data_IF_331109446982
#
_entry.id   IF_331109446982
#
_cell.length_a   1.000
_cell.length_b   1.000
_cell.length_c   1.000
_cell.angle_alpha   90.00
_cell.angle_beta   90.00
_cell.angle_gamma   90.00
#
_symmetry.space_group_name_H-M   'P 1'
#
loop_
_entity.id
_entity.type
_entity.pdbx_description
1 polymer ?
#
# COMPACT_ATOMS: atom_id res chain seq x y z
N UNK A 1 13.99 13.86 -8.73
CA UNK A 1 14.85 13.41 -7.47
C UNK A 1 14.60 15.07 -6.76
N UNK A 2 14.83 16.14 -7.07
CA UNK A 2 14.25 17.36 -6.57
C UNK A 2 12.84 17.83 -6.14
N UNK A 3 11.75 16.72 -6.66
CA UNK A 3 10.68 16.38 -5.89
C UNK A 3 10.01 15.58 -4.80
N UNK A 4 11.06 14.52 -5.21
CA UNK A 4 10.91 13.67 -3.91
C UNK A 4 11.52 14.70 -2.51
N UNK A 5 12.61 15.31 -2.87
CA UNK A 5 13.44 16.28 -1.92
C UNK A 5 12.86 17.22 -1.17
N UNK A 6 11.78 17.95 -1.94
CA UNK A 6 10.72 18.72 -2.43
C UNK A 6 9.73 18.16 -1.08
N UNK A 7 9.36 16.96 -1.53
CA UNK A 7 8.44 16.43 -0.83
C UNK A 7 8.77 15.83 0.48
N UNK A 8 10.08 15.62 1.01
CA UNK A 8 10.44 14.95 1.85
C UNK A 8 10.79 16.62 3.15
N UNK A 9 11.21 17.47 2.31
CA UNK A 9 11.23 18.75 2.90
C UNK A 9 9.90 19.43 3.72
N UNK A 10 8.51 19.22 2.82
CA UNK A 10 7.58 19.76 3.55
C UNK A 10 6.89 18.45 4.20
N UNK A 11 6.82 17.67 4.11
CA UNK A 11 6.59 16.44 5.17
C UNK A 11 7.11 17.06 6.51
N UNK A 12 8.55 17.03 6.94
CA UNK A 12 8.85 18.09 7.96
C UNK A 12 8.36 19.16 8.72
N UNK A 13 8.87 20.19 7.40
CA UNK A 13 8.15 21.68 7.55
C UNK A 13 6.50 21.55 8.26
N UNK A 14 5.16 20.90 7.73
CA UNK A 14 4.36 20.87 8.09
C UNK A 14 3.90 19.90 9.38
N UNK A 15 4.80 18.93 9.48
CA UNK A 15 4.40 18.04 10.76
C UNK A 15 4.92 18.48 12.08
N UNK A 16 5.29 19.73 12.68
CA UNK A 16 5.56 20.32 13.86
C UNK A 16 7.27 19.51 13.46
N UNK A 17 8.15 19.91 13.07
CA UNK A 17 9.65 19.62 12.78
C UNK A 17 10.11 19.27 14.11
N UNK A 18 9.82 19.91 15.47
CA UNK A 18 10.64 19.99 16.33
C UNK A 18 9.92 18.66 17.47
N UNK A 19 8.80 18.39 17.20
CA UNK A 19 8.02 17.39 17.78
C UNK A 19 8.82 15.81 16.69
N UNK A 20 8.66 15.95 15.66
CA UNK A 20 8.90 15.01 14.95
C UNK A 20 10.20 14.63 15.10
N UNK A 21 11.52 15.55 15.19
CA UNK A 21 13.02 15.43 15.40
C UNK A 21 12.90 14.60 16.75
N UNK A 22 12.32 15.05 18.11
CA UNK A 22 12.36 14.15 18.92
C UNK A 22 11.35 12.76 18.84
N UNK A 23 10.83 12.77 18.30
CA UNK A 23 10.44 11.01 18.16
C UNK A 23 11.45 10.66 17.26
N UNK A 24 11.79 11.26 16.52
CA UNK A 24 12.98 10.19 15.39
C UNK A 24 14.47 10.03 16.43
N UNK A 25 14.69 11.17 17.61
CA UNK A 25 15.79 10.74 18.30
C UNK A 25 16.85 11.88 17.64
N UNK A 26 16.54 12.32 17.19
CA UNK A 26 17.73 13.32 16.33
C UNK A 26 17.41 14.91 16.76
N UNK A 27 18.79 16.04 16.77
CA UNK A 27 18.34 17.44 16.92
C UNK A 27 17.92 17.83 15.91
N UNK A 28 16.47 18.73 16.21
CA UNK A 28 15.79 19.67 15.41
C UNK A 28 16.49 20.29 14.30
N UNK A 29 16.96 20.99 14.55
CA UNK A 29 18.40 21.71 13.66
C UNK A 29 18.55 20.96 12.73
N UNK A 30 19.37 19.66 13.12
CA UNK A 30 20.11 18.82 12.37
C UNK A 30 19.01 18.14 11.46
N UNK A 31 17.55 17.60 11.93
CA UNK A 31 16.80 17.58 11.08
C UNK A 31 16.08 18.37 9.84
N UNK A 32 16.39 19.71 10.38
CA UNK A 32 15.45 21.03 9.01
C UNK A 32 16.90 20.73 7.89
N UNK A 33 18.33 20.63 7.85
CA UNK A 33 19.53 20.96 7.52
C UNK A 33 19.39 19.73 6.60
N UNK A 34 19.19 18.17 7.16
CA UNK A 34 19.39 17.19 6.16
C UNK A 34 17.93 17.50 5.61
N UNK A 35 16.84 17.73 5.84
CA UNK A 35 15.70 17.74 4.68
C UNK A 35 15.39 18.62 3.54
N UNK A 36 16.52 19.48 4.27
CA UNK A 36 16.38 21.30 2.96
C UNK A 36 17.16 20.78 1.65
N UNK A 37 16.58 21.05 0.46
CA UNK A 37 17.52 20.33 -1.08
C UNK A 37 18.16 21.69 -0.95
N UNK A 38 18.03 22.77 -0.37
CA UNK A 38 18.49 23.81 -1.01
C UNK A 38 20.22 24.27 -0.06
N UNK A 39 20.60 23.40 1.21
CA UNK A 39 21.37 23.04 1.54
C UNK A 39 22.50 21.95 0.95
N UNK A 40 23.66 22.39 0.43
CA UNK A 40 24.49 21.62 -0.52
C UNK A 40 24.83 20.66 0.61
N UNK A 41 25.16 20.48 1.62
CA UNK A 41 25.68 19.64 2.65
C UNK A 41 23.83 18.58 3.06
N UNK A 42 22.81 18.63 2.59
CA UNK A 42 21.28 17.98 2.56
C UNK A 42 22.10 16.72 2.72
N UNK A 43 21.47 15.88 3.78
CA UNK A 43 21.74 14.37 3.71
C UNK A 43 20.58 13.60 4.92
N UNK A 44 19.79 13.43 3.54
CA UNK A 44 18.32 12.44 4.43
C UNK A 44 18.53 11.37 4.18
N UNK A 45 19.23 10.37 5.22
CA UNK A 45 18.78 8.99 4.96
C UNK A 45 17.99 8.14 4.60
N UNK A 46 17.71 6.80 4.21
CA UNK A 46 16.80 6.23 4.34
C UNK A 46 16.01 5.78 5.56
N UNK A 47 16.49 5.83 6.56
CA UNK A 47 16.50 5.74 8.43
C UNK A 47 15.39 7.09 8.55
N UNK A 48 15.70 8.52 8.09
CA UNK A 48 15.12 9.31 8.45
C UNK A 48 14.10 9.86 7.59
N UNK A 49 13.69 9.20 6.27
CA UNK A 49 12.68 8.95 5.55
C UNK A 49 11.70 8.19 6.17
N UNK A 50 11.91 6.79 6.68
CA UNK A 50 10.82 5.81 7.06
C UNK A 50 10.58 6.73 8.75
N UNK A 51 11.74 7.22 9.00
CA UNK A 51 11.06 8.14 10.80
C UNK A 51 10.11 8.89 10.39
N UNK A 52 10.18 9.87 8.99
CA UNK A 52 9.48 10.78 8.43
C UNK A 52 7.85 10.20 8.60
N UNK A 53 8.19 9.48 7.43
CA UNK A 53 7.00 8.62 6.94
C UNK A 53 6.08 7.74 8.37
N UNK A 54 6.80 7.32 9.12
CA UNK A 54 6.13 6.75 10.23
C UNK A 54 5.31 7.63 11.32
N UNK A 55 6.01 8.37 11.81
CA UNK A 55 5.37 9.67 12.93
C UNK A 55 4.40 11.13 12.17
N UNK A 56 4.87 11.29 10.67
CA UNK A 56 3.71 12.45 10.14
C UNK A 56 2.69 11.61 9.64
N UNK A 57 2.84 10.24 9.08
CA UNK A 57 1.45 9.68 8.25
C UNK A 57 1.34 10.43 6.84
N UNK A 58 2.53 11.26 6.39
CA UNK A 58 2.51 11.53 5.49
C UNK A 58 3.14 11.00 4.26
N UNK A 59 2.05 10.58 3.16
CA UNK A 59 2.81 9.62 2.38
C UNK A 59 3.68 10.13 1.34
N UNK A 60 3.32 11.29 1.09
CA UNK A 60 4.22 12.41 0.02
C UNK A 60 5.08 12.17 -0.55
N UNK A 61 6.47 12.27 0.43
CA UNK A 61 7.43 11.65 0.05
C UNK A 61 7.99 10.54 -0.47
N UNK A 62 7.08 9.34 -0.11
CA UNK A 62 6.97 7.86 -0.46
C UNK A 62 5.98 8.09 -2.23
N UNK A 63 5.11 8.53 -2.21
CA UNK A 63 4.71 8.57 -3.47
C UNK A 63 5.39 9.41 -4.42
N UNK A 64 6.17 10.22 -4.49
CA UNK A 64 6.84 11.03 -5.04
C UNK A 64 7.93 9.97 -5.49
N UNK A 65 8.66 9.14 -4.29
CA UNK A 65 10.03 8.33 -4.76
C UNK A 65 9.20 7.35 -5.70
N UNK A 66 8.19 6.58 -5.80
CA UNK A 66 7.74 5.89 -6.17
C UNK A 66 7.28 6.13 -7.78
N UNK A 67 7.10 7.75 -8.14
CA UNK A 67 6.44 7.98 -9.39
C UNK A 67 7.79 8.07 -10.35
N UNK A 68 9.12 8.85 -9.32
CA UNK A 68 9.77 8.94 -10.21
C UNK A 68 10.73 7.55 -10.65
N UNK A 69 10.14 6.25 -10.28
CA UNK A 69 10.00 5.13 -11.66
C UNK A 69 9.61 4.79 -12.13
N UNK A 70 8.08 5.55 -11.92
CA UNK A 70 7.14 4.89 -12.89
C UNK A 70 6.18 3.88 -12.04
N UNK A 71 6.19 3.62 -10.87
CA UNK A 71 5.38 2.89 -9.88
C UNK A 71 4.12 4.22 -9.25
N UNK A 72 3.01 3.56 -9.18
CA UNK A 72 2.17 4.06 -8.40
C UNK A 72 2.06 3.42 -6.87
N UNK A 73 1.86 4.27 -5.75
CA UNK A 73 1.94 3.74 -4.81
C UNK A 73 0.07 3.81 -4.37
N UNK A 74 0.03 2.64 -4.14
CA UNK A 74 -1.80 1.82 -3.75
C UNK A 74 -1.55 1.45 -2.23
N UNK A 75 -2.07 1.91 -1.13
CA UNK A 75 -2.17 2.26 0.46
C UNK A 75 -2.84 0.81 0.43
N UNK A 76 -1.94 -0.52 0.90
CA UNK A 76 -3.37 -1.78 1.03
C UNK A 76 -4.30 -1.40 2.20
N UNK A 77 -5.41 -1.54 1.61
CA UNK A 77 -6.83 -1.62 2.79
C UNK A 77 -6.31 -3.13 3.41
N UNK A 78 -6.69 -2.90 4.63
CA UNK A 78 -6.56 -4.13 5.21
C UNK A 78 -8.04 -4.76 5.46
N UNK A 79 -9.03 -5.52 5.15
CA UNK A 79 -10.12 -6.08 4.81
C UNK A 79 -10.60 -6.44 6.24
N UNK A 80 -11.84 -5.76 6.53
CA UNK A 80 -12.47 -6.05 8.40
C UNK A 80 -12.56 -7.58 8.13
N UNK A 81 -12.04 -7.74 9.59
CA UNK A 81 -12.15 -9.21 9.83
C UNK A 81 -13.51 -10.13 9.85
N UNK A 82 -13.91 -11.22 9.86
CA UNK A 82 -14.89 -11.86 9.56
C UNK A 82 -15.00 -12.83 10.51
N UNK A 83 -15.74 -13.45 11.13
CA UNK A 83 -16.28 -14.53 12.10
C UNK A 83 -14.96 -15.74 11.15
N UNK A 84 -14.76 -16.90 11.88
CA UNK A 84 -14.00 -17.33 10.87
C UNK A 84 -14.75 -18.62 9.89
N UNK A 85 -16.01 -19.03 10.51
CA UNK A 85 -17.09 -19.65 9.96
C UNK A 85 -17.60 -18.98 8.38
N UNK A 86 -18.19 -17.64 8.62
CA UNK A 86 -18.24 -16.72 7.72
C UNK A 86 -17.39 -16.99 6.95
N UNK A 87 -16.24 -16.07 7.08
CA UNK A 87 -14.93 -16.50 6.10
C UNK A 87 -14.74 -17.40 5.34
N UNK A 88 -15.23 -18.46 6.09
CA UNK A 88 -14.34 -19.30 5.00
C UNK A 88 -15.93 -20.55 4.07
N UNK A 89 -17.27 -19.44 4.70
CA UNK A 89 -18.11 -19.71 3.70
C UNK A 89 -18.17 -18.54 2.32
N UNK A 90 -17.77 -17.70 2.76
CA UNK A 90 -17.63 -16.86 1.48
C UNK A 90 -16.12 -17.11 0.51
N UNK A 91 -15.24 -18.19 1.15
CA UNK A 91 -14.29 -18.45 0.14
C UNK A 91 -14.78 -19.45 -0.41
N UNK A 92 -15.45 -20.34 0.20
CA UNK A 92 -16.16 -21.87 -1.00
C UNK A 92 -17.13 -20.98 -1.44
N UNK A 93 -17.66 -19.89 -1.82
CA UNK A 93 -18.44 -19.51 -2.54
C UNK A 93 -17.78 -18.85 -3.53
N UNK A 94 -16.97 -17.83 -3.69
CA UNK A 94 -16.58 -17.34 -4.57
C UNK A 94 -15.47 -18.58 -5.20
N UNK A 95 -14.96 -19.47 -4.89
CA UNK A 95 -14.84 -20.84 -5.59
C UNK A 95 -15.36 -21.32 -6.37
N UNK A 96 -16.60 -21.36 -6.05
CA UNK A 96 -17.42 -22.15 -6.74
C UNK A 96 -17.66 -21.43 -7.77
N UNK A 97 -18.12 -19.84 -7.54
CA UNK A 97 -18.68 -18.91 -8.65
C UNK A 97 -17.20 -19.26 -9.76
N UNK A 98 -16.03 -18.84 -9.45
CA UNK A 98 -14.70 -19.21 -10.31
C UNK A 98 -15.15 -20.59 -11.04
N UNK A 99 -15.42 -21.45 -10.49
CA UNK A 99 -15.13 -23.10 -10.99
C UNK A 99 -16.07 -22.90 -12.26
N UNK A 100 -17.76 -22.72 -11.86
CA UNK A 100 -18.71 -21.91 -12.80
C UNK A 100 -18.11 -21.46 -14.06
N UNK A 101 -17.48 -20.62 -13.74
CA UNK A 101 -17.19 -19.47 -14.52
C UNK A 101 -16.20 -20.12 -15.80
N UNK A 102 -15.22 -21.07 -15.17
CA UNK A 102 -13.96 -21.56 -16.10
C UNK A 102 -14.59 -23.07 -16.53
N UNK A 103 -15.46 -23.61 -16.35
CA UNK A 103 -16.36 -24.80 -16.72
C UNK A 103 -17.25 -23.85 -17.89
N UNK A 104 -18.13 -23.14 -17.86
CA UNK A 104 -18.72 -22.17 -18.99
C UNK A 104 -18.15 -21.73 -19.64
N UNK A 105 -16.68 -21.10 -19.22
CA UNK A 105 -16.08 -20.85 -20.55
C UNK A 105 -15.26 -21.70 -21.51
N UNK A 106 -15.50 -23.29 -21.18
CA UNK A 106 -14.68 -24.21 -21.75
C UNK A 106 -15.98 -24.91 -22.26
N UNK A 107 -17.27 -25.00 -22.41
CA UNK A 107 -18.01 -25.21 -22.90
C UNK A 107 -17.93 -25.75 -24.53
N UNK A 108 -17.54 -24.53 -25.23
CA UNK A 108 -17.32 -24.59 -26.40
C UNK A 108 -16.03 -24.51 -26.96
N UNK A 109 -15.42 -25.42 -26.34
CA UNK A 109 -13.54 -25.25 -26.64
C UNK A 109 -12.52 -23.96 -26.71
N UNK A 110 -13.38 -23.12 -26.99
CA UNK A 110 -12.46 -21.74 -27.57
C UNK A 110 -13.10 -20.65 -25.47
N UNK A 111 -11.90 -19.84 -25.50
CA UNK A 111 -11.91 -19.02 -24.60
C UNK A 111 -11.92 -17.82 -25.10
N UNK A 112 -12.77 -16.91 -25.15
CA UNK A 112 -13.04 -15.49 -25.77
C UNK A 112 -11.98 -14.22 -24.54
N UNK A 113 -12.79 -13.26 -25.29
CA UNK A 113 -12.57 -12.05 -24.25
C UNK A 113 -13.31 -11.37 -23.05
N UNK A 114 -14.41 -11.97 -23.64
CA UNK A 114 -15.45 -12.02 -22.58
C UNK A 114 -15.08 -12.71 -21.36
N UNK A 115 -15.32 -13.95 -21.62
CA UNK A 115 -15.13 -14.73 -20.34
C UNK A 115 -13.72 -14.97 -19.53
N UNK A 116 -12.44 -14.56 -20.33
CA UNK A 116 -11.29 -13.59 -20.03
C UNK A 116 -11.37 -12.72 -18.89
N UNK A 117 -12.04 -11.97 -19.35
CA UNK A 117 -12.32 -10.84 -18.30
C UNK A 117 -13.56 -11.51 -16.79
N UNK A 118 -14.37 -12.54 -17.60
CA UNK A 118 -14.62 -13.06 -16.42
C UNK A 118 -14.41 -13.55 -15.42
N UNK A 119 -13.82 -14.75 -15.95
CA UNK A 119 -12.69 -15.45 -15.32
C UNK A 119 -11.98 -14.36 -14.39
N UNK A 120 -11.01 -13.65 -14.68
CA UNK A 120 -10.30 -12.56 -13.86
C UNK A 120 -10.81 -11.97 -12.67
N UNK A 121 -11.99 -11.43 -13.03
CA UNK A 121 -12.86 -10.89 -12.07
C UNK A 121 -13.21 -11.86 -11.38
N UNK A 122 -13.45 -13.13 -11.19
CA UNK A 122 -13.77 -14.27 -10.48
C UNK A 122 -12.63 -14.36 -9.30
N UNK A 123 -11.23 -14.19 -9.73
CA UNK A 123 -10.03 -14.42 -9.10
C UNK A 123 -10.13 -13.70 -8.16
N UNK A 124 -10.14 -12.02 -8.82
CA UNK A 124 -10.12 -11.13 -7.89
C UNK A 124 -11.31 -11.05 -6.90
N UNK A 125 -12.26 -11.81 -6.64
CA UNK A 125 -13.02 -11.79 -6.03
C UNK A 125 -12.61 -12.65 -4.96
N UNK A 126 -11.99 -13.93 -5.34
CA UNK A 126 -11.27 -14.91 -5.12
C UNK A 126 -10.03 -14.50 -3.96
N UNK A 127 -9.46 -13.92 -4.49
CA UNK A 127 -8.17 -12.94 -3.31
C UNK A 127 -8.87 -12.51 -2.82
N UNK A 128 -9.52 -11.35 -2.77
CA UNK A 128 -10.51 -10.30 -1.54
C UNK A 128 -10.43 -11.47 -0.53
N UNK A 129 -11.61 -12.43 -0.53
CA UNK A 129 -12.31 -13.27 0.69
C UNK A 129 -10.85 -14.26 1.12
N UNK A 130 -10.38 -14.20 0.43
CA UNK A 130 -8.87 -15.02 1.18
C UNK A 130 -7.78 -13.87 1.83
N UNK A 131 -8.35 -12.60 1.62
CA UNK A 131 -7.21 -11.57 2.46
C UNK A 131 -7.95 -11.47 3.36
N UNK A 132 -9.57 -11.60 3.52
CA UNK A 132 -10.55 -11.27 4.43
C UNK A 132 -10.38 -12.55 5.33
N UNK A 133 -10.40 -13.45 4.90
CA UNK A 133 -10.02 -14.89 5.53
C UNK A 133 -8.23 -14.81 6.34
N UNK A 134 -7.53 -14.24 5.68
CA UNK A 134 -6.09 -14.37 6.58
C UNK A 134 -6.40 -12.89 7.77
N UNK A 135 -6.93 -12.08 7.54
CA UNK A 135 -7.23 -10.99 8.72
C UNK A 135 -7.87 -11.37 9.53
N UNK A 136 -9.01 -12.61 9.55
CA UNK A 136 -10.14 -12.92 10.51
C UNK A 136 -9.49 -14.06 11.47
N UNK A 137 -7.97 -14.91 10.57
CA UNK A 137 -7.69 -15.95 11.52
C UNK A 137 -6.16 -15.13 12.02
N UNK A 138 -5.92 -13.86 12.27
CA UNK A 138 -5.22 -12.62 12.58
C UNK A 138 -5.55 -12.64 14.34
N UNK A 139 -6.97 -12.08 14.12
CA UNK A 139 -7.81 -12.01 15.12
C UNK A 139 -8.69 -13.13 16.15
N UNK A 140 -8.62 -14.27 15.47
CA UNK A 140 -9.25 -15.05 16.42
C UNK A 140 -8.66 -16.22 17.14
#
# INVERSE_FOLDING_TARGET
MDEFLRACQSAVLDNEAKVLAGQMGVPHVSLLQRANPDNDAHHLTIEHLFGILLHTDDMRPLAALADQFGFDLVKKEAPAPKTLTASMMHVGKEIADLTIAVHSALDDGHVNQIEKQAIRKEIEHVRSELDVMEASVKVA
#
